data_IF_126561960617
#
_entry.id   IF_126561960617
#
_cell.length_a   1.000
_cell.length_b   1.000
_cell.length_c   1.000
_cell.angle_alpha   90.00
_cell.angle_beta   90.00
_cell.angle_gamma   90.00
#
_symmetry.space_group_name_H-M   'P 1'
#
loop_
_entity.id
_entity.type
_entity.pdbx_description
1 polymer ?
#
# COMPACT_ATOMS: atom_id res chain seq x y z
N UNK A 1 0.99 19.34 22.18
CA UNK A 1 0.01 18.47 21.43
C UNK A 1 0.46 18.35 20.01
N UNK A 2 0.61 16.65 19.86
CA UNK A 2 1.18 16.40 18.34
C UNK A 2 0.10 15.56 17.39
N UNK A 3 -0.17 16.62 16.29
CA UNK A 3 -1.12 16.47 15.55
C UNK A 3 -0.84 15.09 14.43
N UNK A 4 -1.90 14.60 14.43
CA UNK A 4 -1.90 13.33 13.13
C UNK A 4 -2.32 13.57 12.13
N UNK A 5 -1.02 13.38 11.14
CA UNK A 5 -1.44 13.92 9.65
C UNK A 5 -1.80 12.47 8.46
N UNK A 6 -2.15 12.71 7.65
CA UNK A 6 -2.80 12.29 6.75
C UNK A 6 -2.29 12.00 5.09
N UNK A 7 -1.27 11.29 4.71
CA UNK A 7 -0.90 11.34 3.55
C UNK A 7 -1.13 10.14 2.67
N UNK A 8 -1.24 10.47 1.06
CA UNK A 8 -1.54 9.49 0.37
C UNK A 8 -0.55 8.91 -0.26
N UNK A 9 -0.76 7.64 -0.22
CA UNK A 9 0.44 6.53 -0.64
C UNK A 9 -0.33 5.72 -1.87
N UNK A 10 0.17 4.84 -2.58
CA UNK A 10 -0.23 3.61 -3.10
C UNK A 10 0.81 2.28 -2.30
N UNK A 11 -0.32 1.08 -2.13
CA UNK A 11 0.02 0.43 -1.65
C UNK A 11 0.19 -0.86 -2.99
N UNK A 12 0.16 -2.37 -2.35
CA UNK A 12 -0.11 -3.46 -3.26
C UNK A 12 -1.82 -3.22 -3.61
N UNK A 13 -2.14 -2.99 -5.10
CA UNK A 13 -3.90 -3.17 -5.52
C UNK A 13 -4.18 -1.88 -4.99
N UNK A 14 -3.94 -0.73 -4.63
CA UNK A 14 -4.28 0.48 -5.11
C UNK A 14 -4.37 1.34 -3.91
N UNK A 15 -4.68 2.57 -3.67
CA UNK A 15 -4.63 3.84 -3.12
C UNK A 15 -4.66 3.78 -1.59
N UNK A 16 -4.22 4.04 -0.94
CA UNK A 16 -4.39 4.22 0.54
C UNK A 16 -4.14 5.55 1.26
N UNK A 17 -4.71 5.89 2.26
CA UNK A 17 -4.20 7.07 3.13
C UNK A 17 -3.48 6.33 4.42
N UNK A 18 -2.10 7.04 4.36
CA UNK A 18 -1.33 6.35 5.66
C UNK A 18 -1.20 7.69 6.88
N UNK A 19 -1.33 7.71 7.89
CA UNK A 19 -2.17 8.59 8.97
C UNK A 19 -0.56 8.46 9.57
N UNK A 20 -0.13 9.89 10.32
CA UNK A 20 1.61 9.80 11.09
C UNK A 20 1.15 10.79 11.93
N UNK A 21 1.91 10.28 12.75
CA UNK A 21 2.22 11.04 14.30
C UNK A 21 3.39 10.68 14.66
N UNK A 22 4.10 11.64 14.89
CA UNK A 22 5.36 11.96 15.53
C UNK A 22 6.47 11.38 14.61
N UNK A 23 5.89 11.31 13.18
CA UNK A 23 6.83 11.00 12.83
C UNK A 23 6.88 9.09 12.00
N UNK A 24 5.72 8.71 12.79
CA UNK A 24 5.81 7.40 12.40
C UNK A 24 4.58 6.82 12.10
N UNK A 25 4.46 5.90 11.39
CA UNK A 25 2.74 5.28 10.55
C UNK A 25 2.15 4.75 11.79
N UNK A 26 1.08 5.39 12.10
CA UNK A 26 0.30 4.62 13.38
C UNK A 26 -0.97 4.20 12.65
N UNK A 27 -1.13 4.29 11.60
CA UNK A 27 -2.86 3.93 11.28
C UNK A 27 -2.23 4.01 9.03
N UNK A 28 -3.16 2.80 8.57
CA UNK A 28 -2.89 2.62 7.36
C UNK A 28 -4.31 2.42 6.99
N UNK A 29 -5.39 3.39 5.79
CA UNK A 29 -6.58 2.80 5.81
C UNK A 29 -6.54 2.61 4.32
N UNK A 30 -7.71 1.83 3.57
CA UNK A 30 -7.94 2.39 1.84
C UNK A 30 -8.34 3.49 1.51
N UNK A 31 -8.20 4.33 0.45
CA UNK A 31 -8.85 4.98 0.05
C UNK A 31 -10.47 4.89 -0.32
N UNK A 32 -11.38 6.06 0.14
CA UNK A 32 -12.76 5.63 0.24
C UNK A 32 -13.00 6.97 -0.63
N UNK A 33 -14.04 6.77 -2.55
CA UNK A 33 -14.15 7.80 -3.11
C UNK A 33 -15.40 8.06 -2.95
N UNK A 34 -15.81 9.27 -3.03
CA UNK A 34 -17.42 10.02 -3.40
C UNK A 34 -17.89 9.79 -4.54
N UNK A 35 -19.20 10.56 -4.98
CA UNK A 35 -19.95 10.57 -6.51
C UNK A 35 -19.01 11.84 -6.67
N UNK A 36 -18.51 12.66 -6.24
CA UNK A 36 -17.52 13.58 -6.85
C UNK A 36 -16.07 13.60 -7.70
N UNK A 37 -16.09 12.44 -7.09
CA UNK A 37 -14.25 11.53 -7.61
C UNK A 37 -14.32 10.83 -8.72
N UNK A 38 -15.59 10.26 -8.79
CA UNK A 38 -15.60 9.12 -9.64
C UNK A 38 -17.41 9.36 -9.92
N UNK A 39 -18.02 9.39 -11.53
CA UNK A 39 -19.11 8.54 -11.63
C UNK A 39 -19.34 7.33 -11.18
N UNK A 40 -20.39 6.43 -10.86
CA UNK A 40 -20.97 5.37 -10.42
C UNK A 40 -21.54 4.72 -11.71
N UNK A 41 -20.92 3.18 -11.71
CA UNK A 41 -21.59 2.62 -12.69
C UNK A 41 -22.76 1.40 -12.34
N UNK A 42 -23.34 0.67 -12.77
CA UNK A 42 -24.01 -0.63 -12.69
C UNK A 42 -24.25 -1.37 -13.58
N UNK A 43 -24.08 -2.47 -13.10
CA UNK A 43 -24.56 -3.56 -14.47
C UNK A 43 -26.23 -3.88 -13.47
N UNK A 44 -26.69 -4.52 -14.49
CA UNK A 44 -28.39 -4.92 -14.42
C UNK A 44 -28.09 -6.78 -14.89
N UNK A 45 -28.48 -7.23 -13.64
CA UNK A 45 -28.32 -9.20 -14.08
C UNK A 45 -29.71 -9.76 -13.15
N UNK A 46 -30.50 -10.13 -14.07
CA UNK A 46 -31.66 -11.13 -13.30
C UNK A 46 -32.35 -10.10 -12.41
N UNK A 47 -32.87 -8.53 -12.77
CA UNK A 47 -33.21 -8.36 -11.97
C UNK A 47 -32.56 -7.96 -10.55
N UNK A 48 -30.98 -7.89 -10.94
CA UNK A 48 -30.33 -7.47 -9.59
C UNK A 48 -29.26 -6.31 -9.95
N UNK A 49 -29.06 -5.43 -9.19
CA UNK A 49 -28.07 -4.61 -9.88
C UNK A 49 -26.71 -4.70 -8.70
N UNK A 50 -25.97 -4.70 -9.69
CA UNK A 50 -24.53 -4.56 -9.06
C UNK A 50 -23.75 -3.06 -9.20
N UNK A 51 -23.16 -2.69 -8.43
CA UNK A 51 -22.26 -1.54 -8.62
C UNK A 51 -21.04 -2.07 -7.41
N UNK A 52 -19.88 -1.37 -8.36
CA UNK A 52 -18.62 -1.45 -7.68
C UNK A 52 -18.55 -0.82 -6.35
N UNK A 53 -17.39 -1.44 -5.32
CA UNK A 53 -17.37 -0.93 -4.12
C UNK A 53 -16.11 0.88 -4.64
N UNK A 54 -16.98 1.68 -3.70
CA UNK A 54 -15.97 2.75 -4.21
C UNK A 54 -14.84 3.07 -3.31
N UNK A 55 -14.97 2.03 -2.14
CA UNK A 55 -13.46 1.69 -1.29
C UNK A 55 -12.76 0.95 -2.07
N UNK A 56 -10.95 1.53 -2.10
CA UNK A 56 -10.05 0.95 -2.36
C UNK A 56 -9.64 -0.50 -2.27
N UNK A 57 -9.86 -1.31 -3.09
CA UNK A 57 -9.15 -2.49 -2.33
C UNK A 57 -7.60 -3.09 -2.43
N UNK A 58 -7.27 -3.14 -1.19
CA UNK A 58 -5.68 -3.44 -0.60
C UNK A 58 -5.62 -4.66 -0.32
N UNK A 59 -4.60 -5.31 -0.39
CA UNK A 59 -4.16 -6.53 -0.07
C UNK A 59 -3.67 -6.36 1.64
N UNK A 60 -4.68 -7.77 2.27
CA UNK A 60 -4.99 -7.20 4.04
C UNK A 60 -3.49 -7.21 4.45
N UNK A 61 -2.37 -7.87 3.75
CA UNK A 61 -0.58 -7.74 4.79
C UNK A 61 -0.65 -6.00 4.79
N UNK A 62 -0.96 -5.02 3.47
CA UNK A 62 -0.62 -3.28 4.37
C UNK A 62 -1.13 -3.41 5.24
N UNK A 63 -2.42 -3.25 5.42
CA UNK A 63 -2.86 -3.17 7.21
C UNK A 63 -1.98 -4.09 8.49
N UNK A 64 -2.22 -5.53 8.26
CA UNK A 64 -1.87 -5.78 9.38
C UNK A 64 -0.33 -5.71 9.50
N UNK A 65 0.94 -5.73 9.00
CA UNK A 65 2.09 -5.46 8.31
C UNK A 65 3.08 -4.21 8.48
N UNK A 66 1.94 -3.17 8.75
CA UNK A 66 2.32 -2.08 8.43
C UNK A 66 3.68 -1.91 9.74
N UNK A 67 3.47 -2.17 10.88
CA UNK A 67 4.67 -1.60 11.67
C UNK A 67 5.96 -2.51 11.37
N UNK A 68 5.97 -3.55 10.28
CA UNK A 68 7.57 -4.27 10.04
C UNK A 68 8.41 -2.77 9.39
N UNK A 69 7.57 -1.76 8.82
CA UNK A 69 8.69 -1.07 8.71
C UNK A 69 9.82 -0.33 9.93
N UNK A 70 9.43 -0.43 10.54
CA UNK A 70 10.05 -0.46 11.83
C UNK A 70 10.75 -1.12 12.77
N UNK A 71 10.56 -2.32 11.78
CA UNK A 71 11.50 -3.90 12.21
C UNK A 71 12.87 -3.97 12.78
N UNK A 72 13.29 -4.49 13.53
CA UNK A 72 14.26 -4.23 13.37
C UNK A 72 15.38 -4.95 12.24
N UNK A 73 14.81 -6.13 12.05
CA UNK A 73 15.42 -7.05 11.08
C UNK A 73 14.98 -6.28 9.82
N UNK A 74 14.72 -5.19 9.39
CA UNK A 74 14.35 -4.74 8.42
C UNK A 74 15.65 -3.99 8.13
N UNK A 75 15.40 -4.83 6.28
CA UNK A 75 16.60 -3.94 5.61
C UNK A 75 16.87 -2.78 5.65
N UNK A 76 17.46 -1.73 6.03
CA UNK A 76 18.08 -0.16 6.18
C UNK A 76 19.00 0.47 4.85
N UNK A 77 19.51 -0.13 3.89
CA UNK A 77 19.75 0.03 3.08
C UNK A 77 19.95 -0.69 1.91
N UNK A 78 20.30 0.11 0.43
CA UNK A 78 20.10 -1.13 -0.25
C UNK A 78 21.66 -2.02 0.13
N UNK A 79 21.66 -3.34 -0.67
CA UNK A 79 22.76 -4.45 -0.39
C UNK A 79 23.20 -4.54 -1.52
N UNK A 80 24.05 -4.95 -1.88
CA UNK A 80 24.90 -5.09 -3.22
C UNK A 80 26.00 -7.03 -2.60
N UNK A 81 25.77 -7.84 -3.37
CA UNK A 81 26.49 -8.76 -3.12
C UNK A 81 28.14 -8.37 -3.46
N UNK A 82 28.46 -9.23 -2.57
CA UNK A 82 30.25 -8.35 -2.52
C UNK A 82 31.10 -8.91 -3.85
N UNK A 83 30.77 -10.07 -4.53
CA UNK A 83 31.44 -10.71 -5.40
C UNK A 83 30.08 -10.26 -7.16
N UNK A 84 29.53 -9.87 -6.64
CA UNK A 84 28.44 -9.07 -8.14
C UNK A 84 29.20 -8.32 -9.34
N UNK A 85 29.31 -8.54 -10.15
CA UNK A 85 29.88 -8.32 -11.22
C UNK A 85 28.41 -8.64 -12.55
N UNK A 86 27.83 -7.72 -13.00
CA UNK A 86 27.14 -7.78 -14.61
C UNK A 86 27.73 -8.31 -15.37
N UNK A 87 29.16 -8.22 -15.38
CA UNK A 87 30.13 -8.63 -16.70
C UNK A 87 30.90 -9.26 -16.22
N UNK A 88 30.94 -9.76 -15.73
CA UNK A 88 31.93 -11.31 -15.09
C UNK A 88 31.49 -12.77 -15.03
N UNK A 89 32.39 -13.31 -14.64
CA UNK A 89 31.78 -14.99 -14.56
C UNK A 89 30.45 -15.28 -13.45
N UNK A 90 29.19 -15.34 -14.00
CA UNK A 90 28.35 -15.78 -12.78
C UNK A 90 28.57 -17.26 -11.99
N UNK A 91 28.42 -17.08 -10.65
CA UNK A 91 28.92 -18.23 -10.25
C UNK A 91 27.57 -19.30 -10.26
N UNK A 92 27.83 -20.23 -10.47
CA UNK A 92 26.59 -21.18 -10.65
C UNK A 92 26.59 -22.16 -9.47
N UNK A 93 26.64 -21.84 -8.07
CA UNK A 93 26.55 -22.62 -7.11
C UNK A 93 25.04 -22.60 -6.42
#
# INVERSE_FOLDING_TARGET
>A
MVLEQTFVNCANNGPIKVCVKDGKIVRVRPMVFDEKDTASWAIDVSGKKFSPTRKATVAPQTFTERMKVYSEDRIKYPLKRIDFDPEGDRHQE
#
